data_IF_372661387702
#
_entry.id   IF_372661387702
#
_cell.length_a   1.000
_cell.length_b   1.000
_cell.length_c   1.000
_cell.angle_alpha   90.00
_cell.angle_beta   90.00
_cell.angle_gamma   90.00
#
_symmetry.space_group_name_H-M   'P 1'
#
loop_
_entity.id
_entity.type
_entity.pdbx_description
1 polymer ?
#
# COMPACT_ATOMS: atom_id res chain seq x y z
N UNK A 1 -8.27 -19.53 12.66
CA UNK A 1 -7.07 -18.71 12.85
C UNK A 1 -7.47 -16.94 12.39
N UNK A 2 -6.71 -16.14 12.91
CA UNK A 2 -7.76 -14.44 12.86
C UNK A 2 -6.57 -14.38 11.35
N UNK A 3 -6.97 -14.30 10.41
CA UNK A 3 -6.59 -14.15 8.98
C UNK A 3 -6.28 -12.40 9.58
N UNK A 4 -4.85 -12.27 9.55
CA UNK A 4 -4.39 -11.06 9.38
C UNK A 4 -3.33 -10.71 8.29
N UNK A 5 -3.72 -8.98 7.45
CA UNK A 5 -2.88 -8.94 6.63
C UNK A 5 -1.80 -10.14 5.77
N UNK A 6 -1.81 -10.53 4.74
CA UNK A 6 -0.43 -11.06 4.53
C UNK A 6 0.42 -10.35 3.46
N UNK A 7 1.17 -9.52 3.93
CA UNK A 7 2.07 -8.59 3.49
C UNK A 7 2.88 -9.32 1.79
N UNK A 8 3.15 -10.48 2.14
CA UNK A 8 4.41 -10.91 1.36
C UNK A 8 3.47 -11.87 0.09
N UNK A 9 2.13 -12.40 0.60
CA UNK A 9 1.04 -13.33 -0.24
C UNK A 9 0.55 -12.28 -1.44
N UNK A 10 0.22 -11.02 -0.62
CA UNK A 10 -0.55 -10.06 -1.58
C UNK A 10 0.33 -9.24 -2.11
N UNK A 11 1.79 -9.09 -2.19
CA UNK A 11 3.02 -8.09 -2.69
C UNK A 11 3.05 -9.50 -3.76
N UNK A 12 3.05 -10.43 -4.03
CA UNK A 12 3.72 -11.95 -4.46
C UNK A 12 2.40 -11.78 -5.71
N UNK A 13 0.96 -12.18 -5.27
CA UNK A 13 -0.17 -12.14 -6.64
C UNK A 13 -0.27 -10.54 -7.17
N UNK A 14 0.05 -9.20 -6.31
CA UNK A 14 -0.15 -8.16 -7.37
C UNK A 14 1.37 -7.89 -8.12
N UNK A 15 2.16 -8.58 -7.94
CA UNK A 15 3.51 -8.40 -8.62
C UNK A 15 3.35 -9.31 -9.89
N UNK A 16 3.05 -10.47 -9.74
CA UNK A 16 2.41 -11.32 -10.92
C UNK A 16 1.38 -10.72 -12.08
N UNK A 17 0.13 -10.26 -11.41
CA UNK A 17 -0.88 -9.44 -11.78
C UNK A 17 -0.21 -8.39 -12.52
N UNK A 18 0.95 -7.49 -11.94
CA UNK A 18 1.51 -6.36 -12.63
C UNK A 18 2.32 -7.03 -13.61
N UNK A 19 2.82 -8.03 -13.70
CA UNK A 19 3.45 -8.50 -14.72
C UNK A 19 2.94 -9.28 -16.05
N UNK A 20 1.87 -9.69 -15.86
CA UNK A 20 0.88 -10.29 -16.90
C UNK A 20 0.33 -9.40 -17.70
N UNK A 21 0.12 -7.70 -17.16
CA UNK A 21 -0.42 -6.73 -17.64
C UNK A 21 0.91 -6.09 -18.27
N UNK A 22 2.10 -6.80 -18.57
CA UNK A 22 3.08 -5.84 -19.21
C UNK A 22 4.27 -4.86 -18.04
N UNK A 23 3.58 -4.48 -17.38
CA UNK A 23 4.60 -3.45 -16.34
C UNK A 23 6.39 -3.94 -16.11
N UNK A 24 6.86 -3.34 -16.52
CA UNK A 24 8.53 -3.05 -16.63
C UNK A 24 8.82 -3.32 -14.91
N UNK A 25 9.87 -4.52 -15.16
CA UNK A 25 10.22 -5.07 -13.62
C UNK A 25 11.07 -3.48 -12.40
N UNK A 26 11.29 -2.73 -13.30
CA UNK A 26 11.48 -1.37 -12.36
C UNK A 26 9.90 -1.19 -11.78
N UNK A 27 8.99 -0.86 -12.56
CA UNK A 27 8.11 -0.33 -11.67
C UNK A 27 7.19 -1.14 -10.97
N UNK A 28 7.21 -2.76 -10.64
CA UNK A 28 6.87 -3.80 -9.79
C UNK A 28 7.33 -3.46 -9.04
N UNK A 29 8.97 -3.18 -8.90
CA UNK A 29 9.66 -3.07 -7.61
C UNK A 29 9.28 -1.89 -6.70
N UNK A 30 9.12 -0.85 -7.52
CA UNK A 30 8.68 0.61 -6.93
C UNK A 30 7.43 0.71 -6.66
N UNK A 31 6.26 -0.37 -6.73
CA UNK A 31 5.17 -0.78 -6.59
C UNK A 31 4.78 -1.26 -4.78
N UNK A 32 5.84 -2.53 -5.41
CA UNK A 32 5.93 -3.00 -4.15
C UNK A 32 6.81 -2.34 -2.67
N UNK A 33 7.69 -1.37 -3.09
CA UNK A 33 8.90 -0.82 -2.13
C UNK A 33 7.90 0.43 -1.65
N UNK A 34 6.76 0.73 -2.49
CA UNK A 34 5.66 1.95 -1.51
C UNK A 34 4.28 0.96 -0.57
N UNK A 35 4.93 0.13 -1.19
CA UNK A 35 3.51 -0.98 -0.51
C UNK A 35 3.87 -1.09 1.12
N UNK A 36 5.58 -1.75 0.56
CA UNK A 36 6.04 -2.05 1.95
C UNK A 36 6.11 -1.13 2.99
N UNK A 37 6.32 0.34 2.19
CA UNK A 37 6.59 1.48 3.42
C UNK A 37 5.00 1.87 3.73
N UNK A 38 4.03 1.60 3.44
CA UNK A 38 2.76 1.74 3.86
C UNK A 38 2.44 0.59 4.84
N UNK A 39 2.72 -0.61 4.82
CA UNK A 39 2.56 -1.33 5.36
C UNK A 39 3.28 -1.14 6.79
N UNK A 40 4.83 -1.16 6.52
CA UNK A 40 5.26 -0.65 7.82
C UNK A 40 4.84 0.41 8.69
N UNK A 41 4.28 1.69 7.76
CA UNK A 41 3.54 2.52 8.87
C UNK A 41 2.33 2.16 9.76
N UNK A 42 1.52 1.12 8.71
CA UNK A 42 -0.07 0.53 9.58
C UNK A 42 1.17 -0.26 11.16
N UNK A 43 1.98 -0.92 10.77
CA UNK A 43 2.61 -1.68 11.60
C UNK A 43 2.83 -0.99 12.98
N UNK A 44 3.61 0.33 12.84
CA UNK A 44 4.60 1.51 13.25
C UNK A 44 3.20 1.90 14.31
N UNK A 45 2.26 2.36 13.63
CA UNK A 45 0.64 2.73 14.55
C UNK A 45 0.12 1.45 15.02
N UNK A 46 0.23 0.46 14.82
CA UNK A 46 -0.20 -0.72 15.52
C UNK A 46 -1.93 -0.73 15.24
N UNK A 47 -2.65 -0.42 13.73
CA UNK A 47 -3.46 -0.81 12.96
C UNK A 47 -3.91 -2.21 12.51
N UNK A 48 -2.90 -2.68 12.09
CA UNK A 48 -2.46 -4.51 11.95
C UNK A 48 -3.48 -4.81 13.13
N UNK A 49 -3.06 -4.42 14.08
CA UNK A 49 -3.40 -5.19 15.51
C UNK A 49 -5.58 -5.10 15.29
N UNK A 50 -5.79 -4.01 14.09
CA UNK A 50 -6.96 -3.78 14.76
C UNK A 50 -7.87 -4.27 13.18
N UNK A 51 -7.18 -4.11 12.36
CA UNK A 51 -7.61 -4.42 10.82
C UNK A 51 -7.30 -6.02 10.00
N UNK A 52 -8.46 -6.64 9.88
CA UNK A 52 -7.88 -8.08 9.08
C UNK A 52 -8.00 -8.33 7.54
N UNK A 53 -8.25 -6.90 7.14
CA UNK A 53 -8.39 -6.95 5.78
C UNK A 53 -7.68 -5.59 5.07
N UNK A 54 -7.63 -5.14 3.76
CA UNK A 54 -7.09 -4.17 3.60
C UNK A 54 -7.93 -2.92 3.28
N UNK A 55 -9.40 -4.01 2.98
CA UNK A 55 -10.89 -3.14 3.26
C UNK A 55 -11.33 -2.15 4.13
N UNK A 56 -10.84 -3.07 5.62
CA UNK A 56 -10.88 -2.56 6.84
C UNK A 56 -9.94 -0.73 7.35
N UNK A 57 -9.07 -0.51 5.87
CA UNK A 57 -8.45 0.84 6.21
C UNK A 57 -9.41 1.59 5.85
N UNK A 58 -9.68 3.09 7.27
CA UNK A 58 -10.41 4.02 6.94
C UNK A 58 -9.75 5.23 6.20
N UNK A 59 -10.80 5.99 5.62
CA UNK A 59 -9.93 6.93 4.58
C UNK A 59 -9.16 8.06 5.74
N UNK A 60 -9.43 8.09 7.17
CA UNK A 60 -8.56 8.61 7.88
C UNK A 60 -7.08 8.11 8.49
N UNK A 61 -7.19 6.98 7.92
CA UNK A 61 -5.43 6.42 7.89
C UNK A 61 -5.03 6.65 7.29
N UNK A 62 -5.43 6.14 5.83
CA UNK A 62 -5.11 7.40 4.77
C UNK A 62 -4.27 8.60 4.58
N UNK A 63 -5.79 9.45 5.25
CA UNK A 63 -5.44 10.82 5.42
C UNK A 63 -4.01 11.16 6.43
N UNK A 64 -3.76 10.01 7.22
CA UNK A 64 -2.84 10.28 9.11
C UNK A 64 -1.40 10.02 7.88
N UNK A 65 -1.25 9.25 7.38
CA UNK A 65 -0.64 8.20 6.62
C UNK A 65 0.20 9.51 5.40
N UNK A 66 -0.49 10.11 4.52
CA UNK A 66 -0.15 10.85 3.90
C UNK A 66 -0.06 11.94 4.35
N UNK A 67 -0.02 12.65 5.72
CA UNK A 67 -0.09 13.96 6.34
C UNK A 67 1.64 13.95 6.99
N UNK A 68 1.42 12.39 7.51
CA UNK A 68 3.20 11.89 7.90
C UNK A 68 3.90 11.95 6.84
N UNK A 69 3.87 11.64 5.60
CA UNK A 69 4.53 11.91 4.17
C UNK A 69 5.10 13.16 3.86
N UNK A 70 4.20 14.02 4.25
CA UNK A 70 4.27 15.67 3.69
C UNK A 70 4.94 16.41 4.90
N UNK A 71 4.57 16.51 6.05
CA UNK A 71 5.12 16.59 7.05
C UNK A 71 6.13 16.37 7.95
N UNK A 72 5.84 14.80 8.21
CA UNK A 72 7.58 14.49 8.74
C UNK A 72 8.74 13.64 7.65
N UNK A 73 8.49 13.61 6.52
CA UNK A 73 9.08 12.84 5.77
C UNK A 73 9.91 13.88 4.66
N UNK A 74 9.07 14.94 3.97
CA UNK A 74 8.95 16.03 3.38
C UNK A 74 8.80 15.83 1.64
N UNK A 75 7.93 14.44 1.87
CA UNK A 75 7.87 13.52 0.48
C UNK A 75 7.25 15.61 -0.85
N UNK A 76 7.78 15.09 -1.47
CA UNK A 76 7.30 16.10 -2.80
C UNK A 76 5.57 15.62 -3.36
N UNK A 77 4.40 16.34 -3.48
CA UNK A 77 3.66 16.24 -4.31
C UNK A 77 3.70 15.20 -5.15
N UNK A 78 4.68 14.87 -6.32
CA UNK A 78 4.72 14.57 -6.85
C UNK A 78 5.04 13.07 -6.34
N UNK A 79 6.33 12.70 -5.26
CA UNK A 79 6.31 11.39 -4.52
C UNK A 79 4.73 11.23 -3.89
N UNK A 80 4.31 11.89 -2.93
CA UNK A 80 2.51 11.55 -2.89
C UNK A 80 1.84 11.02 -3.87
N UNK A 81 1.55 11.59 -4.71
CA UNK A 81 0.79 11.56 -6.12
C UNK A 81 1.43 10.01 -6.13
N UNK A 82 1.93 9.67 -6.73
CA UNK A 82 3.22 8.52 -7.10
C UNK A 82 2.60 6.77 -6.28
N UNK A 83 2.55 7.26 -4.72
CA UNK A 83 2.22 6.18 -4.20
C UNK A 83 0.48 6.39 -3.51
N UNK A 84 -0.23 7.36 -3.98
CA UNK A 84 -1.60 7.05 -3.76
C UNK A 84 -1.95 6.38 -4.97
N UNK A 85 -1.60 6.47 -6.46
CA UNK A 85 -1.44 5.95 -7.46
C UNK A 85 -1.80 4.38 -7.17
N UNK A 86 0.00 3.82 -6.44
CA UNK A 86 0.45 2.14 -6.06
C UNK A 86 -0.92 1.88 -5.31
N UNK A 87 -1.23 2.51 -4.45
CA UNK A 87 -2.47 2.23 -3.45
C UNK A 87 -3.76 2.25 -3.77
N UNK A 88 -4.08 2.49 -4.65
CA UNK A 88 -5.26 2.58 -5.36
C UNK A 88 -5.26 1.32 -6.90
N UNK A 89 -4.09 1.30 -7.35
CA UNK A 89 -4.33 -0.18 -8.04
C UNK A 89 -3.74 -1.19 -7.47
N UNK A 90 -3.44 -1.10 -5.60
CA UNK A 90 -3.53 -2.81 -5.14
C UNK A 90 -4.60 -2.56 -4.82
N UNK A 91 -5.56 -1.67 -4.44
CA UNK A 91 -7.07 -1.55 -4.12
C UNK A 91 -7.92 -2.27 -5.40
N UNK A 92 -7.69 -1.58 -6.69
CA UNK A 92 -8.58 -2.30 -7.46
C UNK A 92 -8.21 -3.89 -7.92
N UNK A 93 -6.52 -4.25 -7.83
CA UNK A 93 -6.19 -6.15 -8.21
C UNK A 93 -7.26 -6.61 -6.51
N UNK A 94 -7.58 -5.64 -5.46
CA UNK A 94 -7.88 -6.71 -4.51
C UNK A 94 -9.31 -6.63 -4.52
N UNK A 95 -9.73 -5.84 -5.55
CA UNK A 95 -11.61 -5.81 -5.47
C UNK A 95 -12.00 -4.87 -4.67
N UNK A 96 -11.55 -3.96 -4.02
CA UNK A 96 -11.55 -3.33 -3.10
C UNK A 96 -12.56 -1.75 -3.65
N UNK A 97 -11.99 -1.40 -5.21
CA UNK A 97 -12.77 -0.45 -5.65
C UNK A 97 -12.54 -0.48 -6.86
#
# INVERSE_FOLDING_TARGET
MNETISLEENLKAFSTYLSEKGRKHSTIQRYAYDIKDFYRWLNENELLLHIKSWNEISVHDYQAYFSMLENKREYSLKTRHRIWVVLKKLHTFLGIV
#
